data_IF_799570075539
#
_entry.id   IF_799570075539
#
_cell.length_a   1.000
_cell.length_b   1.000
_cell.length_c   1.000
_cell.angle_alpha   90.00
_cell.angle_beta   90.00
_cell.angle_gamma   90.00
#
_symmetry.space_group_name_H-M   'P 1'
#
loop_
_entity.id
_entity.type
_entity.pdbx_description
1 polymer ?
#
# COMPACT_ATOMS: atom_id res chain seq x y z
N UNK A 1 13.69 -6.84 7.75
CA UNK A 1 12.69 -7.49 7.76
C UNK A 1 12.42 -9.04 7.47
N UNK A 2 12.47 -9.34 6.30
CA UNK A 2 12.77 -10.22 5.25
C UNK A 2 12.87 -11.86 6.22
N UNK A 3 14.17 -11.26 6.64
CA UNK A 3 14.32 -12.87 7.39
C UNK A 3 14.19 -13.02 8.85
N UNK A 4 13.19 -12.07 9.40
CA UNK A 4 12.31 -11.92 10.75
C UNK A 4 11.31 -12.64 10.43
N UNK A 5 10.47 -12.58 9.24
CA UNK A 5 9.34 -13.44 8.39
C UNK A 5 9.69 -14.95 8.33
N UNK A 6 10.80 -14.90 7.35
CA UNK A 6 11.60 -16.32 7.05
C UNK A 6 11.79 -16.82 8.02
N UNK A 7 12.11 -16.75 9.26
CA UNK A 7 12.44 -17.40 10.86
C UNK A 7 11.27 -18.24 10.95
N UNK A 8 9.80 -17.07 11.33
CA UNK A 8 9.07 -17.99 11.47
C UNK A 8 7.87 -19.03 10.65
N UNK A 9 8.63 -19.48 9.58
CA UNK A 9 8.04 -20.29 8.92
C UNK A 9 8.18 -21.37 8.82
N UNK A 10 8.23 -22.72 10.14
CA UNK A 10 8.14 -23.58 10.47
C UNK A 10 7.42 -24.57 10.39
N UNK A 11 8.23 -25.13 8.95
CA UNK A 11 7.22 -26.82 8.76
C UNK A 11 7.01 -26.40 7.01
N UNK A 12 6.97 -27.41 6.57
CA UNK A 12 6.00 -27.33 4.93
C UNK A 12 5.15 -26.91 4.90
N UNK A 13 3.68 -26.70 5.72
CA UNK A 13 2.47 -26.19 5.82
C UNK A 13 2.45 -25.11 6.55
N UNK A 14 3.11 -24.30 7.07
CA UNK A 14 3.21 -22.76 7.53
C UNK A 14 2.93 -21.85 6.70
N UNK A 15 1.68 -21.14 7.18
CA UNK A 15 1.32 -19.91 6.12
C UNK A 15 1.18 -18.80 7.16
N UNK A 16 1.40 -17.91 6.71
CA UNK A 16 1.84 -16.23 7.56
C UNK A 16 0.77 -15.52 6.80
N UNK A 17 0.14 -14.21 7.11
CA UNK A 17 -0.29 -13.16 6.77
C UNK A 17 0.92 -11.95 7.22
N UNK A 18 1.34 -11.37 6.28
CA UNK A 18 2.74 -10.21 6.76
C UNK A 18 1.53 -9.42 6.46
N UNK A 19 1.63 -8.43 7.49
CA UNK A 19 0.86 -6.93 7.41
C UNK A 19 1.80 -5.89 7.12
N UNK A 20 1.59 -5.11 6.56
CA UNK A 20 2.84 -3.98 6.34
C UNK A 20 2.38 -2.94 5.57
N UNK A 21 2.81 -1.65 5.13
CA UNK A 21 2.39 -0.91 4.21
C UNK A 21 2.78 -1.48 2.99
N UNK A 22 1.87 -0.95 1.85
CA UNK A 22 1.83 -1.58 0.76
C UNK A 22 3.34 -1.72 0.28
N UNK A 23 4.39 -0.96 0.49
CA UNK A 23 5.12 -0.52 -0.16
C UNK A 23 6.70 -1.36 0.38
N UNK A 24 6.25 -1.89 1.28
CA UNK A 24 7.02 -2.96 1.89
C UNK A 24 6.77 -4.52 1.22
N UNK A 25 5.18 -5.23 1.03
CA UNK A 25 4.92 -5.85 0.69
C UNK A 25 5.27 -6.47 -0.74
N UNK A 26 5.24 -5.30 -1.55
CA UNK A 26 5.55 -5.06 -2.99
C UNK A 26 7.28 -5.97 -3.58
N UNK A 27 6.48 -6.58 -4.61
CA UNK A 27 7.74 -7.70 -5.23
C UNK A 27 9.21 -6.97 -5.78
N UNK A 28 8.79 -5.64 -6.04
CA UNK A 28 9.71 -4.78 -6.60
C UNK A 28 10.40 -3.96 -5.54
N UNK A 29 11.12 -2.74 -5.93
CA UNK A 29 11.48 -1.98 -4.93
C UNK A 29 10.81 -1.21 -4.24
N UNK A 30 11.05 -0.41 -2.95
CA UNK A 30 10.47 0.71 -2.12
C UNK A 30 11.37 1.82 -2.14
N UNK A 31 10.87 2.90 -2.77
CA UNK A 31 11.56 4.50 -2.70
C UNK A 31 12.30 4.42 -3.83
N UNK A 32 13.52 4.66 -3.57
CA UNK A 32 14.75 5.01 -3.66
C UNK A 32 15.98 4.03 -4.71
N UNK A 33 14.86 2.69 -4.91
CA UNK A 33 15.32 1.31 -5.38
C UNK A 33 16.00 0.63 -4.39
N UNK A 34 15.90 0.66 -3.09
CA UNK A 34 15.79 -0.22 -2.03
C UNK A 34 14.92 -1.65 -2.06
N UNK A 35 15.41 -2.70 -1.86
CA UNK A 35 14.78 -3.84 -2.20
C UNK A 35 13.43 -4.03 -0.77
N UNK A 36 12.10 -4.06 -1.55
CA UNK A 36 11.47 -4.10 -0.35
C UNK A 36 11.20 -5.56 0.36
N UNK A 37 10.35 -5.47 1.60
CA UNK A 37 10.53 -6.60 1.97
C UNK A 37 10.04 -8.07 1.28
N UNK A 38 8.68 -7.45 0.34
CA UNK A 38 8.09 -8.59 -0.40
C UNK A 38 9.06 -8.85 -1.81
N UNK A 39 9.72 -8.34 -2.15
CA UNK A 39 11.11 -8.52 -3.18
C UNK A 39 12.22 -10.02 -2.46
N UNK A 40 12.53 -9.73 -1.49
CA UNK A 40 13.14 -10.91 -0.72
C UNK A 40 12.03 -12.49 -0.28
N UNK A 41 10.79 -11.48 -0.09
CA UNK A 41 10.05 -13.06 0.20
C UNK A 41 9.31 -13.76 -1.36
N UNK A 42 9.64 -12.90 -2.09
CA UNK A 42 9.19 -13.22 -3.73
C UNK A 42 10.32 -13.85 -4.33
N UNK A 43 11.35 -13.90 -4.46
CA UNK A 43 12.83 -14.74 -4.10
C UNK A 43 12.44 -15.67 -3.63
N UNK A 44 12.71 -15.41 -2.21
CA UNK A 44 12.72 -17.22 -1.16
C UNK A 44 11.72 -18.29 -1.68
N UNK A 45 10.39 -17.85 -1.60
CA UNK A 45 8.98 -18.51 -1.90
C UNK A 45 8.55 -18.37 -3.25
N UNK A 46 8.97 -17.99 -4.32
CA UNK A 46 8.24 -17.88 -5.34
C UNK A 46 6.58 -17.58 -5.74
N UNK A 47 5.66 -18.29 -6.87
CA UNK A 47 4.27 -17.96 -6.32
C UNK A 47 3.72 -18.35 -4.83
N UNK A 48 4.31 -18.72 -4.10
CA UNK A 48 3.88 -19.48 -2.76
C UNK A 48 3.86 -17.77 -2.24
N UNK A 49 4.61 -16.92 -2.38
CA UNK A 49 4.14 -15.53 -1.75
C UNK A 49 2.85 -14.58 -2.87
N UNK A 50 2.19 -14.41 -2.13
CA UNK A 50 0.91 -13.91 -2.49
C UNK A 50 1.04 -12.24 -1.90
N UNK A 51 1.63 -11.13 -3.10
CA UNK A 51 1.55 -9.83 -2.47
C UNK A 51 -0.04 -8.78 -2.94
N UNK A 52 -0.79 -8.69 -1.21
CA UNK A 52 -1.94 -8.03 -1.73
C UNK A 52 -1.65 -6.89 -1.13
N UNK A 53 -2.35 -5.72 -2.32
CA UNK A 53 -1.96 -4.35 -2.35
C UNK A 53 -3.20 -4.02 -1.70
N UNK A 54 -3.69 -3.05 -0.27
CA UNK A 54 -4.59 -2.76 0.09
C UNK A 54 -4.75 -1.00 -0.54
N UNK A 55 -5.50 -0.58 -1.62
CA UNK A 55 -5.76 0.63 -1.93
C UNK A 55 -7.45 1.51 -1.25
N UNK A 56 -7.37 2.90 -1.43
CA UNK A 56 -8.69 3.09 -1.32
C UNK A 56 -8.74 4.61 -1.93
N UNK A 57 -9.74 4.93 -2.52
CA UNK A 57 -10.46 5.93 -3.36
C UNK A 57 -10.19 7.41 -3.27
N UNK A 58 -11.40 7.65 -1.89
CA UNK A 58 -11.45 8.90 -1.43
C UNK A 58 -11.46 8.62 0.46
N UNK A 59 -11.43 10.00 0.62
CA UNK A 59 -12.30 10.27 2.21
C UNK A 59 -10.80 10.79 2.98
N UNK A 60 -10.51 9.25 4.33
CA UNK A 60 -9.96 10.47 5.35
C UNK A 60 -8.63 9.77 5.81
N UNK A 61 -7.83 9.62 6.11
CA UNK A 61 -6.37 9.01 6.96
C UNK A 61 -6.00 9.60 7.91
N UNK A 62 -5.41 8.97 8.95
CA UNK A 62 -4.54 9.56 10.24
C UNK A 62 -3.11 9.94 9.80
N UNK A 63 -2.51 10.76 9.48
CA UNK A 63 -0.37 11.02 9.37
C UNK A 63 -0.23 12.36 10.04
N UNK A 64 1.27 12.36 10.53
CA UNK A 64 1.45 13.27 11.10
C UNK A 64 1.80 13.86 10.41
N UNK A 65 2.04 15.47 10.56
CA UNK A 65 2.32 16.45 9.77
C UNK A 65 4.11 16.41 9.94
N UNK A 66 4.95 16.24 8.55
CA UNK A 66 6.04 16.54 8.25
C UNK A 66 7.12 17.49 9.15
N UNK A 67 6.18 18.26 9.61
CA UNK A 67 6.89 19.98 10.19
C UNK A 67 6.88 19.48 11.74
N UNK A 68 6.17 18.23 12.14
CA UNK A 68 5.82 17.70 13.46
C UNK A 68 5.31 16.49 13.34
N UNK A 69 6.35 15.63 13.78
CA UNK A 69 6.93 14.45 13.67
C UNK A 69 6.48 13.57 15.28
N UNK A 70 6.84 14.69 16.20
CA UNK A 70 6.29 13.92 17.20
C UNK A 70 4.50 14.08 17.86
N UNK A 71 4.51 15.16 17.14
CA UNK A 71 2.70 15.21 17.99
C UNK A 71 1.90 14.02 17.29
N UNK A 72 0.38 14.81 17.79
CA UNK A 72 -0.13 13.40 17.10
C UNK A 72 -0.84 13.71 15.82
N UNK A 73 -0.94 12.41 15.34
CA UNK A 73 -1.58 12.03 13.89
C UNK A 73 -2.90 12.65 13.83
N UNK A 74 -2.92 13.68 12.35
CA UNK A 74 -4.01 14.69 12.25
C UNK A 74 -4.53 13.85 10.88
N UNK A 75 -6.21 14.45 10.77
CA UNK A 75 -6.81 13.94 9.74
C UNK A 75 -6.36 14.62 8.67
N UNK A 76 -6.08 14.02 7.56
CA UNK A 76 -6.00 14.49 6.14
C UNK A 76 -7.11 14.21 4.99
N UNK A 77 -7.43 14.98 4.28
CA UNK A 77 -8.71 14.77 3.52
C UNK A 77 -8.04 14.94 1.91
N UNK A 78 -8.52 13.07 1.52
CA UNK A 78 -7.65 13.08 -0.15
C UNK A 78 -9.38 13.00 -1.06
N UNK A 79 -9.75 13.24 -2.35
CA UNK A 79 -10.26 13.21 -3.10
C UNK A 79 -10.04 12.27 -4.19
N UNK A 80 -10.83 12.57 -5.31
CA UNK A 80 -10.10 11.74 -6.80
C UNK A 80 -9.68 12.87 -7.66
N UNK A 81 -9.99 13.84 -7.55
CA UNK A 81 -9.44 15.18 -8.28
C UNK A 81 -7.87 15.23 -8.46
N UNK A 82 -7.31 14.50 -8.20
CA UNK A 82 -5.73 14.14 -8.83
C UNK A 82 -5.34 12.96 -8.96
N UNK A 83 -4.56 12.92 -10.64
CA UNK A 83 -4.72 11.66 -11.66
C UNK A 83 -3.99 10.84 -10.90
N UNK A 84 -4.12 9.54 -10.12
CA UNK A 84 -3.63 8.90 -9.75
C UNK A 84 -4.03 7.23 -9.95
N UNK A 85 -3.99 5.91 -9.57
CA UNK A 85 -4.22 4.86 -10.19
C UNK A 85 -5.76 4.66 -8.95
N UNK A 86 -5.25 5.07 -7.78
CA UNK A 86 -6.29 5.07 -6.98
C UNK A 86 -8.00 5.61 -7.47
N UNK A 87 -7.45 7.37 -8.15
CA UNK A 87 -8.36 8.10 -8.68
C UNK A 87 -9.45 7.24 -9.68
N UNK A 88 -8.37 6.67 -10.74
CA UNK A 88 -9.05 5.43 -11.56
C UNK A 88 -9.61 4.60 -11.13
N UNK A 89 -9.31 3.80 -10.28
CA UNK A 89 -9.59 2.40 -9.40
C UNK A 89 -11.10 2.88 -9.05
N UNK A 90 -11.07 4.21 -8.45
CA UNK A 90 -12.67 4.72 -7.40
C UNK A 90 -13.49 4.98 -8.84
N UNK A 91 -13.05 5.08 -10.07
CA UNK A 91 -14.12 5.66 -11.40
C UNK A 91 -14.67 4.59 -12.08
N UNK A 92 -13.26 3.65 -12.52
CA UNK A 92 -13.81 2.28 -12.85
C UNK A 92 -14.87 1.50 -12.22
N UNK A 93 -15.11 1.27 -10.80
CA UNK A 93 -15.59 -0.06 -10.21
C UNK A 93 -16.43 0.98 -9.18
N UNK A 94 -18.06 1.11 -8.95
CA UNK A 94 -18.41 2.05 -7.94
C UNK A 94 -18.06 0.94 -6.41
N UNK A 95 -17.72 0.83 -5.44
CA UNK A 95 -17.75 0.47 -3.93
C UNK A 95 -16.65 -0.08 -3.85
N UNK A 96 -16.52 -1.07 -3.02
CA UNK A 96 -15.48 -1.48 -2.45
C UNK A 96 -15.36 -3.23 -3.62
N UNK A 97 -13.72 -3.49 -3.86
CA UNK A 97 -13.98 -4.66 -4.98
C UNK A 97 -12.25 -4.90 -4.43
N UNK A 98 -12.38 -6.37 -5.03
CA UNK A 98 -10.99 -7.01 -4.81
C UNK A 98 -10.48 -7.55 -6.27
N UNK A 99 -9.36 -7.53 -7.43
CA UNK A 99 -9.17 -7.96 -8.26
C UNK A 99 -8.09 -8.40 -7.83
N UNK A 100 -7.89 -9.98 -8.35
CA UNK A 100 -6.95 -10.98 -8.89
C UNK A 100 -6.48 -10.34 -9.69
N UNK A 101 -5.05 -10.12 -9.79
CA UNK A 101 -4.15 -9.48 -10.87
C UNK A 101 -2.93 -10.72 -12.44
N UNK A 102 -3.26 -12.22 -11.25
CA UNK A 102 -2.04 -13.13 -11.91
C UNK A 102 -2.74 -13.42 -13.60
N UNK A 103 -4.26 -13.51 -13.30
CA UNK A 103 -4.73 -13.71 -14.58
C UNK A 103 -5.50 -12.96 -15.16
N UNK A 104 -4.93 -11.64 -15.48
CA UNK A 104 -5.84 -10.47 -16.35
C UNK A 104 -4.60 -9.44 -17.13
N UNK A 105 -4.81 -9.56 -18.31
CA UNK A 105 -3.87 -9.03 -19.06
C UNK A 105 -3.97 -7.68 -19.64
N UNK A 106 -4.63 -6.57 -18.81
CA UNK A 106 -5.05 -5.28 -19.14
C UNK A 106 -3.92 -4.22 -18.87
N UNK A 107 -3.70 -4.03 -20.10
CA UNK A 107 -2.09 -3.07 -20.58
C UNK A 107 -1.85 -2.31 -19.44
N UNK A 108 -2.87 -1.43 -18.82
CA UNK A 108 -2.22 -0.74 -17.61
C UNK A 108 -1.90 -1.44 -16.81
N UNK A 109 -2.17 -2.54 -16.28
CA UNK A 109 -1.63 -3.28 -15.15
C UNK A 109 0.18 -3.47 -15.60
N UNK A 110 0.81 -3.46 -16.53
CA UNK A 110 1.87 -3.70 -16.86
C UNK A 110 3.07 -2.46 -17.06
N UNK A 111 2.47 -1.51 -17.36
CA UNK A 111 2.65 0.08 -17.32
C UNK A 111 3.35 0.91 -15.82
N UNK A 112 3.73 1.77 -16.29
CA UNK A 112 4.08 2.49 -14.60
C UNK A 112 2.78 3.13 -14.33
N UNK A 113 2.15 3.31 -12.91
CA UNK A 113 1.41 3.95 -12.39
C UNK A 113 1.88 5.17 -11.54
N UNK A 114 0.94 6.03 -11.31
CA UNK A 114 1.56 6.77 -9.79
C UNK A 114 0.09 6.67 -8.55
N UNK A 115 0.60 5.92 -7.88
CA UNK A 115 -0.33 5.54 -6.59
C UNK A 115 0.47 6.38 -5.13
N UNK A 116 -0.78 6.77 -5.06
CA UNK A 116 -0.52 7.25 -3.33
C UNK A 116 0.68 6.91 -2.55
N UNK A 117 1.46 7.59 -1.89
CA UNK A 117 2.32 7.58 -0.92
C UNK A 117 2.02 7.80 0.30
N UNK A 118 1.01 7.14 0.92
CA UNK A 118 0.83 7.90 2.54
C UNK A 118 1.64 7.26 3.22
N UNK A 119 2.40 7.46 3.91
CA UNK A 119 3.17 6.93 5.41
C UNK A 119 2.61 7.57 6.59
N UNK A 120 3.31 7.12 7.96
CA UNK A 120 2.91 7.51 9.30
C UNK A 120 2.71 8.87 9.08
N UNK A 121 3.95 9.68 8.51
CA UNK A 121 4.03 11.27 8.10
C UNK A 121 3.76 12.10 6.84
N UNK A 122 3.01 12.23 6.57
CA UNK A 122 2.82 13.08 4.92
C UNK A 122 3.42 15.25 5.04
N UNK A 123 3.92 15.43 3.74
CA UNK A 123 4.17 16.52 3.79
C UNK A 123 2.91 17.61 4.02
N UNK A 124 3.04 18.66 5.18
CA UNK A 124 1.78 19.66 6.03
C UNK A 124 1.25 19.85 4.42
N UNK A 125 1.27 20.57 3.65
CA UNK A 125 0.68 21.12 2.28
C UNK A 125 0.45 20.75 1.22
N UNK A 126 1.44 19.57 0.88
CA UNK A 126 1.34 19.35 -0.19
C UNK A 126 1.30 17.78 -0.27
N UNK A 127 0.88 16.92 0.57
CA UNK A 127 0.97 15.65 0.66
C UNK A 127 -0.03 14.89 -0.57
N UNK A 128 -0.82 15.88 -1.08
CA UNK A 128 -2.07 15.21 -2.11
C UNK A 128 -1.31 15.26 -3.43
N UNK A 129 -0.01 15.60 -3.39
CA UNK A 129 1.25 15.00 -4.62
C UNK A 129 1.93 14.19 -4.32
N UNK A 130 2.12 13.70 -2.84
CA UNK A 130 2.68 12.66 -2.61
C UNK A 130 2.53 11.13 -3.08
N UNK A 131 3.19 10.82 -4.54
CA UNK A 131 2.47 9.90 -5.22
C UNK A 131 4.08 9.06 -5.54
N UNK A 132 4.01 7.99 -5.01
CA UNK A 132 5.56 6.77 -5.79
C UNK A 132 5.12 6.16 -7.38
N UNK A 133 5.88 6.10 -8.20
CA UNK A 133 5.53 4.95 -9.07
C UNK A 133 5.13 3.65 -8.78
N UNK A 134 5.04 2.45 -9.76
CA UNK A 134 4.36 1.50 -9.20
C UNK A 134 4.33 0.88 -10.30
N UNK A 135 4.38 -0.51 -10.55
CA UNK A 135 4.14 -1.11 -12.40
C UNK A 135 2.82 -2.17 -11.52
N UNK A 136 1.20 -2.32 -11.69
CA UNK A 136 0.69 -3.05 -10.88
C UNK A 136 0.99 -4.78 -10.75
N UNK A 137 0.72 -5.13 -11.92
CA UNK A 137 1.59 -6.56 -11.86
C UNK A 137 2.58 -6.89 -11.59
N UNK A 138 3.39 -5.85 -12.13
CA UNK A 138 4.53 -6.22 -11.78
C UNK A 138 4.93 -6.30 -10.16
N UNK A 139 4.21 -5.36 -9.19
CA UNK A 139 4.68 -5.18 -7.58
C UNK A 139 3.46 -6.21 -6.49
N UNK A 140 2.46 -6.38 -7.12
CA UNK A 140 1.59 -7.15 -6.37
C UNK A 140 0.91 -8.45 -7.48
N UNK A 141 0.29 -9.23 -6.31
CA UNK A 141 -0.37 -10.36 -7.31
C UNK A 141 -2.38 -9.96 -7.36
N UNK A 142 -2.47 -9.10 -6.13
CA UNK A 142 -4.01 -8.81 -5.92
C UNK A 142 -3.82 -7.78 -5.91
N UNK A 143 -5.17 -6.37 -5.83
CA UNK A 143 -5.60 -5.58 -4.96
C UNK A 143 -6.79 -5.25 -4.24
N UNK A 144 -6.67 -4.91 -3.07
CA UNK A 144 -7.99 -5.07 -2.49
C UNK A 144 -8.36 -3.75 -2.47
N UNK A 145 -9.74 -2.78 -2.71
CA UNK A 145 -9.43 -1.21 -3.32
C UNK A 145 -11.18 -1.01 -2.46
N UNK A 146 -10.64 -0.02 -0.98
CA UNK A 146 -11.76 0.23 -0.73
C UNK A 146 -12.23 1.76 -0.77
N UNK A 147 -13.35 2.16 -1.41
CA UNK A 147 -13.70 3.23 -2.36
C UNK A 147 -13.77 4.49 -1.19
N UNK A 148 -14.26 4.43 0.10
CA UNK A 148 -13.95 5.00 0.89
C UNK A 148 -13.61 5.25 2.00
N UNK A 149 -12.38 5.31 2.58
CA UNK A 149 -11.63 5.20 3.93
C UNK A 149 -12.25 6.06 4.84
N UNK A 150 -12.30 6.04 6.15
CA UNK A 150 -12.48 6.78 7.15
C UNK A 150 -11.15 6.92 8.38
N UNK A 151 -10.85 7.74 9.06
CA UNK A 151 -9.60 8.01 9.60
C UNK A 151 -9.65 6.81 10.67
N UNK A 152 -9.05 5.76 11.30
CA UNK A 152 -8.14 5.16 12.18
C UNK A 152 -8.90 5.60 13.65
N UNK A 153 -9.14 5.09 14.41
CA UNK A 153 -9.23 5.31 15.77
C UNK A 153 -8.42 5.25 16.81
N UNK A 154 -7.54 6.00 17.50
CA UNK A 154 -6.24 5.78 18.47
C UNK A 154 -6.69 4.92 19.44
N UNK A 155 -5.45 4.40 20.08
CA UNK A 155 -6.02 3.46 21.22
C UNK A 155 -5.99 3.80 22.29
N UNK A 156 -6.85 3.76 22.96
CA UNK A 156 -6.59 4.56 24.24
C UNK A 156 -5.48 4.78 25.19
N UNK A 157 -5.04 5.50 25.80
CA UNK A 157 -4.07 5.96 26.56
C UNK A 157 -2.43 6.47 25.61
N UNK A 158 -2.94 6.99 24.34
CA UNK A 158 -2.06 7.31 23.63
C UNK A 158 -1.72 8.99 23.35
N UNK A 159 -2.41 9.71 24.19
CA UNK A 159 -2.65 11.42 24.51
C UNK A 159 -0.83 11.37 25.04
N UNK A 160 -0.24 11.95 24.25
CA UNK A 160 1.56 12.66 24.33
C UNK A 160 1.61 13.65 24.68
#
# INVERSE_FOLDING_TARGET
MAEAVIRHMDGPEARVVVWAHHGHIAKGTYGEQVPALGSRLRERYGDAYYALALFFGKGFFLARRGDDLQGPPVPHRIGTGIRSLEAWLADAVRGDYYADLRNRTAPWMHTPQAQRSFGANVPRFVYRFHTAPLVPAQDYDGLAFVARSTCSHLLPGTEI
#
